data_IF_282579767508
#
_entry.id   IF_282579767508
#
_cell.length_a   1.000
_cell.length_b   1.000
_cell.length_c   1.000
_cell.angle_alpha   90.00
_cell.angle_beta   90.00
_cell.angle_gamma   90.00
#
_symmetry.space_group_name_H-M   'P 1'
#
loop_
_entity.id
_entity.type
_entity.pdbx_description
1 polymer ?
#
# COMPACT_ATOMS: atom_id res chain seq x y z
N UNK A 1 22.93 4.96 42.34
CA UNK A 1 21.20 4.73 42.03
C UNK A 1 20.76 5.30 40.72
N UNK A 2 19.80 4.18 40.14
CA UNK A 2 19.49 4.13 38.95
C UNK A 2 18.66 5.37 38.07
N UNK A 3 19.21 6.30 36.87
CA UNK A 3 18.27 6.57 36.01
C UNK A 3 18.75 6.77 34.89
N UNK A 4 18.24 6.32 34.01
CA UNK A 4 18.69 5.57 32.40
C UNK A 4 17.77 6.77 32.01
N UNK A 5 17.46 8.16 31.39
CA UNK A 5 16.74 9.01 30.56
C UNK A 5 17.48 8.49 29.06
N UNK A 6 17.30 7.90 28.34
CA UNK A 6 17.24 8.29 27.11
C UNK A 6 16.40 9.10 26.48
N UNK A 7 17.12 10.18 26.13
CA UNK A 7 16.51 11.86 25.40
C UNK A 7 16.28 10.99 23.74
N UNK A 8 15.41 10.92 23.04
CA UNK A 8 15.23 10.72 21.53
C UNK A 8 15.92 11.53 20.74
N UNK A 9 17.17 11.57 20.41
CA UNK A 9 17.90 12.32 19.10
C UNK A 9 16.77 12.79 18.05
N UNK A 10 16.67 14.03 17.86
CA UNK A 10 16.43 14.96 17.02
C UNK A 10 17.68 15.10 16.27
N UNK A 11 17.71 14.26 14.26
CA UNK A 11 18.34 15.11 13.53
C UNK A 11 16.83 15.39 12.42
N UNK A 12 16.94 16.49 12.56
CA UNK A 12 15.92 17.77 11.74
C UNK A 12 16.96 17.75 10.70
N UNK A 13 17.27 17.19 9.46
CA UNK A 13 17.97 17.54 8.48
C UNK A 13 17.37 19.04 7.97
N UNK A 14 18.28 19.60 7.46
CA UNK A 14 18.72 21.63 6.88
C UNK A 14 18.47 21.30 5.52
N UNK A 15 17.67 22.64 5.06
CA UNK A 15 17.63 23.01 3.83
C UNK A 15 18.17 24.69 4.24
N UNK A 16 19.79 24.23 3.25
CA UNK A 16 20.00 25.35 2.89
C UNK A 16 20.92 25.41 1.55
N UNK A 17 20.31 26.22 1.02
CA UNK A 17 20.74 27.13 -0.80
C UNK A 17 21.56 27.38 -0.39
N UNK A 18 22.48 27.31 -1.30
CA UNK A 18 23.60 28.62 -2.56
C UNK A 18 24.60 27.51 -3.00
N UNK A 19 24.88 27.52 -4.21
CA UNK A 19 24.96 28.94 -5.53
C UNK A 19 25.50 28.01 -6.51
N UNK A 20 25.48 28.62 -7.64
CA UNK A 20 25.23 28.19 -9.18
C UNK A 20 26.81 27.60 -9.61
N UNK A 21 26.43 26.70 -10.85
CA UNK A 21 27.27 26.53 -11.37
C UNK A 21 27.09 26.42 -13.09
N UNK A 22 27.22 26.91 -14.36
CA UNK A 22 26.58 26.39 -15.64
C UNK A 22 27.36 25.88 -15.82
N UNK A 23 27.71 24.73 -16.61
CA UNK A 23 27.61 23.79 -17.57
C UNK A 23 26.85 22.96 -18.29
N UNK A 24 26.43 23.16 -19.61
CA UNK A 24 25.92 22.58 -20.08
C UNK A 24 26.28 20.75 -20.65
N UNK A 25 26.08 20.10 -21.52
CA UNK A 25 24.27 20.04 -21.66
C UNK A 25 25.13 18.01 -21.97
N UNK A 26 24.26 17.14 -21.34
CA UNK A 26 23.70 15.91 -21.77
C UNK A 26 22.62 15.41 -21.43
N UNK A 27 21.72 15.92 -22.23
CA UNK A 27 20.55 15.61 -22.79
C UNK A 27 20.61 13.35 -22.61
N UNK A 28 20.37 12.85 -21.92
CA UNK A 28 20.02 11.67 -21.77
C UNK A 28 18.83 11.00 -22.38
N UNK A 29 18.15 10.51 -23.23
CA UNK A 29 17.08 10.30 -23.83
C UNK A 29 16.28 9.23 -22.82
N UNK A 30 16.27 9.23 -21.44
CA UNK A 30 15.59 8.52 -20.54
C UNK A 30 14.90 9.75 -19.43
N UNK A 31 14.99 10.62 -19.66
CA UNK A 31 13.83 11.44 -19.65
C UNK A 31 12.55 10.72 -19.19
N UNK A 32 12.21 9.66 -18.27
CA UNK A 32 11.46 9.10 -17.36
C UNK A 32 10.44 10.13 -17.08
N UNK A 33 9.44 10.80 -17.89
CA UNK A 33 8.37 11.59 -17.20
C UNK A 33 8.06 10.39 -16.19
N UNK A 34 7.99 12.22 -15.17
CA UNK A 34 7.73 11.26 -13.33
C UNK A 34 6.09 11.37 -13.88
N UNK A 35 5.67 10.54 -14.40
CA UNK A 35 4.20 10.10 -14.25
C UNK A 35 3.98 8.91 -12.81
N UNK A 36 4.81 9.53 -11.68
CA UNK A 36 4.28 9.25 -10.57
C UNK A 36 4.38 10.19 -9.71
N UNK A 37 3.26 10.91 -10.28
CA UNK A 37 2.24 11.58 -9.06
C UNK A 37 1.19 10.38 -8.87
N UNK A 38 2.04 9.75 -7.51
CA UNK A 38 0.54 8.85 -6.97
C UNK A 38 -0.13 9.97 -6.15
N UNK A 39 -1.26 10.21 -6.00
CA UNK A 39 -1.85 11.03 -5.66
C UNK A 39 -1.96 10.86 -4.02
N UNK A 40 -1.23 11.48 -3.27
CA UNK A 40 -1.31 10.32 -1.84
C UNK A 40 -2.95 9.56 -1.73
N UNK A 41 -1.76 8.62 -1.27
CA UNK A 41 -2.99 7.75 -1.11
C UNK A 41 -3.96 7.66 0.03
N UNK A 42 -4.98 8.18 -0.68
CA UNK A 42 -6.17 8.71 0.23
C UNK A 42 -5.91 7.71 1.10
N UNK A 43 -6.04 7.99 2.68
CA UNK A 43 -5.78 6.78 3.66
C UNK A 43 -7.57 6.33 3.85
N UNK A 44 -7.93 5.12 2.95
CA UNK A 44 -8.93 4.35 2.78
C UNK A 44 -9.31 4.69 4.20
N UNK A 45 -10.42 4.98 4.87
CA UNK A 45 -10.99 4.12 6.58
C UNK A 45 -12.20 4.22 6.16
N UNK A 46 -12.60 2.87 7.15
CA UNK A 46 -14.27 3.31 7.70
C UNK A 46 -15.19 2.90 6.79
N UNK A 47 -16.12 3.35 5.68
CA UNK A 47 -17.33 2.90 5.25
C UNK A 47 -16.43 3.13 3.65
N UNK A 48 -15.42 3.94 3.63
CA UNK A 48 -14.62 3.45 2.12
C UNK A 48 -14.06 2.43 1.94
N UNK A 49 -12.93 2.34 3.13
CA UNK A 49 -12.24 1.49 3.04
C UNK A 49 -13.25 -0.31 2.54
N UNK A 50 -14.51 -0.51 3.52
CA UNK A 50 -15.56 -1.11 3.33
C UNK A 50 -15.74 -1.62 1.75
N UNK A 51 -16.32 -0.38 0.96
CA UNK A 51 -16.20 -0.13 -0.09
C UNK A 51 -15.32 -0.91 -1.44
N UNK A 52 -14.66 -0.34 -1.02
CA UNK A 52 -13.37 -0.66 -1.76
C UNK A 52 -13.23 -2.08 -1.94
N UNK A 53 -12.90 -2.46 -0.46
CA UNK A 53 -12.79 -3.99 -0.12
C UNK A 53 -14.10 -4.93 -0.72
N UNK A 54 -15.18 -4.48 -0.68
CA UNK A 54 -16.43 -4.77 -1.34
C UNK A 54 -15.67 -4.78 -3.33
N UNK A 55 -15.68 -3.56 -3.64
CA UNK A 55 -15.57 -4.15 -5.07
C UNK A 55 -14.01 -4.42 -5.44
N UNK A 56 -13.01 -4.56 -4.70
CA UNK A 56 -11.69 -5.57 -5.01
C UNK A 56 -12.22 -7.53 -4.77
N UNK A 57 -13.27 -7.93 -4.31
CA UNK A 57 -13.97 -8.98 -4.04
C UNK A 57 -14.62 -9.08 -5.28
N UNK A 58 -15.61 -8.36 -5.72
CA UNK A 58 -15.85 -8.24 -7.07
C UNK A 58 -14.85 -8.25 -8.15
N UNK A 59 -14.74 -7.69 -8.40
CA UNK A 59 -13.41 -7.14 -9.16
C UNK A 59 -12.94 -8.63 -9.79
N UNK A 60 -12.17 -9.37 -8.64
CA UNK A 60 -11.10 -10.78 -8.50
C UNK A 60 -12.04 -11.87 -7.91
N UNK A 61 -13.32 -11.55 -8.62
CA UNK A 61 -14.45 -12.93 -8.58
C UNK A 61 -14.10 -14.27 -9.24
N UNK A 62 -13.15 -14.14 -9.83
CA UNK A 62 -13.13 -14.77 -11.22
C UNK A 62 -11.95 -14.79 -11.39
N UNK A 63 -10.40 -14.60 -11.18
CA UNK A 63 -9.59 -13.93 -11.39
C UNK A 63 -8.99 -15.21 -11.59
N UNK A 64 -8.56 -15.89 -12.97
CA UNK A 64 -7.56 -16.66 -13.64
C UNK A 64 -5.80 -16.74 -13.42
N UNK A 65 -5.77 -17.54 -13.66
CA UNK A 65 -3.71 -18.34 -13.21
C UNK A 65 -3.28 -17.17 -13.72
N UNK A 66 -3.25 -16.11 -14.93
CA UNK A 66 -2.62 -15.24 -15.33
C UNK A 66 -2.66 -14.01 -14.70
N UNK A 67 -3.85 -13.70 -13.83
CA UNK A 67 -4.16 -12.34 -12.91
C UNK A 67 -3.98 -13.31 -11.69
N UNK A 68 -3.64 -13.90 -10.94
CA UNK A 68 -3.73 -14.83 -9.38
C UNK A 68 -2.73 -13.67 -8.90
N UNK A 69 -1.41 -13.50 -8.93
CA UNK A 69 -0.29 -12.96 -8.51
C UNK A 69 -1.05 -11.30 -7.66
N UNK A 70 -1.35 -10.78 -9.25
CA UNK A 70 -2.10 -9.36 -8.95
C UNK A 70 -3.22 -9.32 -8.22
N UNK A 71 -4.20 -10.32 -8.35
CA UNK A 71 -5.28 -10.33 -7.43
C UNK A 71 -4.99 -10.13 -5.83
N UNK A 72 -4.00 -11.92 -5.56
CA UNK A 72 -3.52 -11.79 -4.43
C UNK A 72 -2.78 -10.42 -3.85
N UNK A 73 -1.64 -9.63 -4.54
CA UNK A 73 -1.26 -8.41 -4.05
C UNK A 73 -2.74 -7.56 -3.86
N UNK A 74 -3.18 -7.26 -4.84
CA UNK A 74 -4.64 -6.10 -4.42
C UNK A 74 -5.55 -7.29 -3.03
N UNK A 75 -5.09 -7.88 -2.66
CA UNK A 75 -6.20 -8.49 -1.71
C UNK A 75 -5.32 -8.19 -0.25
N UNK A 76 -3.98 -8.74 -0.31
CA UNK A 76 -2.78 -8.16 0.76
C UNK A 76 -3.06 -6.72 1.18
N UNK A 77 -3.26 -5.76 0.16
CA UNK A 77 -2.99 -4.14 0.15
C UNK A 77 -4.34 -4.22 1.24
N UNK A 78 -5.72 -4.87 0.69
CA UNK A 78 -6.93 -4.43 1.08
C UNK A 78 -6.83 -5.10 3.00
N UNK A 79 -6.14 -6.26 3.35
CA UNK A 79 -6.55 -6.88 3.76
C UNK A 79 -5.56 -6.29 4.94
N UNK A 80 -4.52 -5.57 5.08
CA UNK A 80 -3.62 -5.19 5.87
C UNK A 80 -4.44 -3.57 6.17
N UNK A 81 -5.07 -2.40 5.23
CA UNK A 81 -5.73 -1.28 5.49
C UNK A 81 -6.66 -1.49 6.33
N UNK A 82 -7.38 -3.05 6.25
CA UNK A 82 -8.77 -3.76 7.06
C UNK A 82 -8.07 -3.92 8.20
N UNK A 83 -7.14 -4.66 8.39
CA UNK A 83 -6.07 -4.45 10.01
C UNK A 83 -6.08 -3.90 10.53
N UNK A 84 -5.41 -2.62 9.65
CA UNK A 84 -5.48 -1.22 10.44
C UNK A 84 -6.39 -0.53 10.67
N UNK A 85 -7.62 -0.50 10.31
CA UNK A 85 -8.73 0.22 10.58
C UNK A 85 -9.08 0.36 11.63
N UNK A 86 -9.25 1.31 12.57
CA UNK A 86 -10.06 1.16 14.02
C UNK A 86 -11.44 1.70 13.70
N UNK A 87 -11.77 2.42 12.68
CA UNK A 87 -13.37 3.41 12.27
C UNK A 87 -14.10 2.26 11.85
N UNK A 88 -13.84 1.06 11.41
CA UNK A 88 -15.09 0.51 11.29
C UNK A 88 -15.67 -0.43 12.20
N UNK A 89 -16.79 -0.70 12.45
CA UNK A 89 -17.53 -1.93 12.91
C UNK A 89 -16.44 -3.06 13.08
N UNK A 90 -15.81 -3.13 14.21
CA UNK A 90 -15.35 -5.04 14.41
C UNK A 90 -15.78 -5.93 13.90
N UNK A 91 -16.97 -5.88 13.82
CA UNK A 91 -18.11 -6.86 13.23
C UNK A 91 -17.65 -7.29 11.39
N UNK A 92 -18.33 -6.04 11.29
CA UNK A 92 -17.65 -6.21 9.64
C UNK A 92 -16.14 -6.07 8.83
N UNK A 93 -15.81 -5.31 9.80
CA UNK A 93 -14.22 -5.55 9.78
C UNK A 93 -13.60 -7.31 9.78
N UNK A 94 -13.89 -7.77 10.72
CA UNK A 94 -13.81 -9.20 10.92
C UNK A 94 -14.42 -9.89 9.25
N UNK A 95 -15.97 -9.95 9.32
CA UNK A 95 -16.05 -10.43 8.13
C UNK A 95 -15.75 -10.12 7.01
N UNK A 96 -14.97 -8.99 6.40
CA UNK A 96 -14.42 -8.63 5.07
C UNK A 96 -12.93 -9.43 5.04
N UNK A 97 -12.21 -8.72 6.54
CA UNK A 97 -10.79 -9.67 6.80
C UNK A 97 -11.09 -11.50 6.66
N UNK A 98 -12.45 -12.11 6.84
CA UNK A 98 -12.11 -13.48 6.63
C UNK A 98 -12.68 -13.96 5.23
N UNK A 99 -13.60 -13.04 4.57
CA UNK A 99 -14.10 -12.88 2.93
C UNK A 99 -12.23 -12.92 2.11
N UNK A 100 -11.43 -12.18 2.38
CA UNK A 100 -10.49 -11.91 1.51
C UNK A 100 -9.36 -12.89 2.10
N UNK A 101 -9.05 -13.71 3.57
CA UNK A 101 -8.35 -14.84 3.42
C UNK A 101 -8.86 -15.76 3.07
N UNK A 102 -10.47 -16.04 3.11
CA UNK A 102 -11.00 -17.15 2.10
C UNK A 102 -10.54 -16.70 0.28
N UNK A 103 -10.53 -16.04 0.06
CA UNK A 103 -10.17 -15.61 -1.31
C UNK A 103 -8.55 -15.94 -2.02
N UNK A 104 -7.95 -15.11 -0.59
CA UNK A 104 -6.27 -15.49 -0.82
C UNK A 104 -5.89 -16.87 -0.74
N UNK A 105 -6.47 -17.90 0.30
CA UNK A 105 -6.60 -19.20 0.15
C UNK A 105 -6.96 -20.20 -1.30
N UNK A 106 -8.13 -19.51 -1.81
CA UNK A 106 -8.32 -20.27 -3.21
C UNK A 106 -7.42 -19.56 -4.32
N UNK A 107 -6.97 -18.86 -3.80
CA UNK A 107 -5.57 -18.08 -5.07
C UNK A 107 -4.43 -18.88 -4.83
N UNK A 108 -4.17 -19.43 -3.80
CA UNK A 108 -2.66 -20.03 -3.24
C UNK A 108 -2.68 -21.33 -4.08
N UNK A 109 -3.40 -22.36 -4.96
CA UNK A 109 -3.43 -23.35 -5.42
C UNK A 109 -2.74 -22.64 -7.09
N UNK A 110 -3.24 -21.55 -7.51
CA UNK A 110 -2.74 -21.08 -9.07
C UNK A 110 -1.52 -20.46 -8.76
N UNK A 111 -1.28 -19.78 -7.64
CA UNK A 111 0.13 -19.31 -7.62
C UNK A 111 1.00 -20.29 -7.38
N UNK A 112 1.07 -20.97 -6.79
CA UNK A 112 1.83 -21.99 -7.27
C UNK A 112 1.89 -23.29 -8.78
N UNK A 113 0.93 -22.87 -9.50
CA UNK A 113 1.65 -23.41 -10.56
C UNK A 113 2.16 -22.48 -11.82
N UNK A 114 2.18 -21.06 -11.03
CA UNK A 114 2.74 -19.69 -12.19
C UNK A 114 3.89 -19.48 -11.91
#
# INVERSE_FOLDING_TARGET
MAGWVIVPLMFAVWPSADEPKPNLPVEFPWTIAAADAQPEAVALRGRALSDEASACLRRWAGAGPSQARQAAADYLRIHDLLAADQSLARSDREILLHKIRGRLKALLPELRKS
#
